data_IF_055081391945
#
_entry.id   IF_055081391945
#
_cell.length_a   1.000
_cell.length_b   1.000
_cell.length_c   1.000
_cell.angle_alpha   90.00
_cell.angle_beta   90.00
_cell.angle_gamma   90.00
#
_symmetry.space_group_name_H-M   'P 1'
#
loop_
_entity.id
_entity.type
_entity.pdbx_description
1 polymer ?
#
# COMPACT_ATOMS: atom_id res chain seq x y z
N UNK A 1 76.53 -1.78 25.24
CA UNK A 1 75.78 -2.90 25.27
C UNK A 1 74.58 -2.54 25.84
N UNK A 2 73.54 -2.73 24.52
CA UNK A 2 72.35 -1.84 24.89
C UNK A 2 71.52 -3.23 24.62
N UNK A 3 70.79 -3.48 25.76
CA UNK A 3 69.31 -4.55 26.03
C UNK A 3 68.47 -4.21 26.76
N UNK A 4 67.24 -3.34 26.32
CA UNK A 4 66.16 -3.47 27.28
C UNK A 4 64.82 -3.62 25.81
N UNK A 5 64.66 -4.60 25.30
CA UNK A 5 63.39 -5.01 24.51
C UNK A 5 62.07 -4.19 25.89
N UNK A 6 60.80 -3.47 25.56
CA UNK A 6 60.12 -3.64 25.73
C UNK A 6 59.19 -3.48 24.80
N UNK A 7 59.04 -4.97 24.23
CA UNK A 7 57.61 -5.05 23.67
C UNK A 7 55.96 -5.49 24.69
N UNK A 8 55.54 -4.27 24.54
CA UNK A 8 54.19 -3.88 24.92
C UNK A 8 53.33 -5.26 24.11
N UNK A 9 52.73 -6.07 24.82
CA UNK A 9 51.65 -6.90 23.87
C UNK A 9 50.76 -6.35 24.28
N UNK A 10 49.88 -6.15 23.41
CA UNK A 10 48.30 -5.27 23.53
C UNK A 10 47.78 -6.43 23.15
N UNK A 11 47.25 -7.27 23.80
CA UNK A 11 46.15 -8.01 23.31
C UNK A 11 44.84 -7.50 22.78
N UNK A 12 44.70 -6.81 21.32
CA UNK A 12 43.28 -7.06 21.06
C UNK A 12 42.79 -8.26 20.80
N UNK A 13 41.59 -8.45 22.02
CA UNK A 13 40.60 -9.15 22.10
C UNK A 13 39.35 -8.61 21.61
N UNK A 14 39.22 -8.54 20.31
CA UNK A 14 38.48 -8.55 19.48
C UNK A 14 36.84 -9.52 20.06
N UNK A 15 36.18 -8.57 21.15
CA UNK A 15 34.87 -9.03 21.30
C UNK A 15 33.98 -9.08 20.39
N UNK A 16 34.07 -10.24 19.15
CA UNK A 16 32.93 -10.02 17.94
C UNK A 16 31.51 -10.11 19.07
N UNK A 17 31.14 -8.65 19.42
CA UNK A 17 29.44 -8.82 19.35
C UNK A 17 28.85 -9.05 17.73
N UNK A 18 28.87 -10.07 17.62
CA UNK A 18 28.01 -10.63 16.67
C UNK A 18 26.87 -9.97 17.44
N UNK A 19 26.48 -8.64 16.59
CA UNK A 19 25.00 -8.22 16.25
C UNK A 19 24.57 -8.87 15.38
N UNK A 20 23.12 -9.59 15.95
CA UNK A 20 22.69 -10.55 14.85
C UNK A 20 21.88 -9.31 13.73
N UNK A 21 22.70 -8.54 12.74
CA UNK A 21 22.32 -8.41 11.86
C UNK A 21 20.84 -8.82 11.15
N UNK A 22 19.59 -8.68 11.82
CA UNK A 22 18.36 -9.51 11.48
C UNK A 22 18.37 -8.86 9.96
N UNK A 23 19.02 -9.65 9.24
CA UNK A 23 18.39 -9.99 7.56
C UNK A 23 17.71 -10.30 7.69
N UNK A 24 16.36 -9.85 8.03
CA UNK A 24 14.68 -10.69 7.29
C UNK A 24 14.15 -9.12 6.92
N UNK A 25 14.64 -8.38 6.10
CA UNK A 25 13.59 -7.74 5.06
C UNK A 25 13.12 -9.05 4.49
N UNK A 26 11.94 -9.69 5.27
CA UNK A 26 10.58 -10.23 4.41
C UNK A 26 10.10 -9.21 3.89
N UNK A 27 10.12 -8.59 2.48
CA UNK A 27 9.37 -7.78 2.13
C UNK A 27 8.09 -7.66 2.57
N UNK A 28 7.82 -6.99 3.18
CA UNK A 28 5.87 -6.72 3.87
C UNK A 28 4.96 -6.69 2.74
N UNK A 29 5.53 -6.38 1.83
CA UNK A 29 4.49 -6.54 0.35
C UNK A 29 4.19 -7.92 0.34
N UNK A 30 5.32 -8.69 0.07
CA UNK A 30 5.59 -10.07 -0.41
C UNK A 30 4.36 -10.99 0.84
N UNK A 31 4.11 -10.63 1.64
CA UNK A 31 3.69 -11.85 2.79
C UNK A 31 2.24 -10.83 3.50
N UNK A 32 2.30 -9.78 3.36
CA UNK A 32 0.72 -8.98 3.59
C UNK A 32 -0.12 -8.72 2.69
N UNK A 33 0.03 -7.60 1.90
CA UNK A 33 -0.72 -7.19 0.70
C UNK A 33 -1.96 -8.13 0.15
N UNK A 34 -3.26 -7.66 0.94
CA UNK A 34 -4.25 -8.73 0.22
C UNK A 34 -4.78 -9.74 0.81
N UNK A 35 -4.37 -9.92 2.17
CA UNK A 35 -4.70 -11.02 3.08
C UNK A 35 -5.49 -10.87 3.92
N UNK A 36 -6.63 -11.64 3.52
CA UNK A 36 -7.97 -11.71 4.23
C UNK A 36 -8.09 -12.61 5.32
N UNK A 37 -9.40 -12.61 5.83
CA UNK A 37 -9.91 -13.87 6.57
C UNK A 37 -9.79 -15.22 5.99
N UNK A 38 -9.59 -16.43 6.64
CA UNK A 38 -9.50 -17.30 5.89
C UNK A 38 -11.25 -17.70 5.95
N UNK A 39 -11.53 -18.83 5.36
CA UNK A 39 -13.04 -19.33 4.93
C UNK A 39 -13.38 -20.13 6.29
N UNK A 40 -12.38 -20.44 7.17
CA UNK A 40 -12.39 -21.42 8.37
C UNK A 40 -13.17 -20.25 9.45
N UNK A 41 -12.17 -18.66 9.35
CA UNK A 41 -12.11 -17.90 9.91
C UNK A 41 -13.64 -17.14 10.40
N UNK A 42 -13.72 -16.88 8.91
CA UNK A 42 -15.43 -16.36 8.45
C UNK A 42 -16.67 -17.01 9.34
N UNK A 43 -16.69 -18.40 8.92
CA UNK A 43 -17.67 -19.40 9.36
C UNK A 43 -17.31 -19.49 10.85
N UNK A 44 -16.34 -19.40 11.87
CA UNK A 44 -16.46 -19.53 13.06
C UNK A 44 -16.65 -17.59 13.65
N UNK A 45 -16.56 -17.09 12.80
CA UNK A 45 -17.40 -15.42 13.09
C UNK A 45 -18.99 -15.47 13.04
N UNK A 46 -19.34 -15.90 12.01
CA UNK A 46 -20.50 -15.92 11.81
C UNK A 46 -21.51 -16.88 12.37
N UNK A 47 -20.79 -17.68 13.09
CA UNK A 47 -21.20 -19.20 14.30
C UNK A 47 -21.19 -18.51 15.43
N UNK A 48 -20.32 -17.65 15.70
CA UNK A 48 -20.07 -16.74 16.92
C UNK A 48 -21.44 -15.90 17.21
N UNK A 49 -21.94 -14.99 16.30
CA UNK A 49 -22.90 -13.70 16.29
C UNK A 49 -24.11 -14.49 16.37
N UNK A 50 -24.46 -15.68 16.00
CA UNK A 50 -25.64 -16.66 15.70
C UNK A 50 -26.12 -17.43 17.64
N UNK A 51 -24.86 -17.73 17.92
CA UNK A 51 -25.05 -17.66 19.40
C UNK A 51 -24.80 -16.97 20.21
N UNK A 52 -24.25 -15.44 20.09
CA UNK A 52 -23.93 -14.12 20.86
C UNK A 52 -24.10 -13.14 20.04
N UNK A 53 -25.49 -12.13 19.61
CA UNK A 53 -25.38 -11.20 18.78
C UNK A 53 -24.33 -10.49 19.30
N UNK A 54 -24.07 -9.65 18.31
CA UNK A 54 -23.33 -8.71 18.77
C UNK A 54 -23.83 -7.64 18.76
N UNK A 55 -24.16 -6.16 19.83
CA UNK A 55 -24.83 -5.60 20.63
C UNK A 55 -24.06 -4.05 19.90
N UNK A 56 -23.02 -3.99 19.83
CA UNK A 56 -22.41 -2.79 20.25
C UNK A 56 -22.70 -2.15 18.65
N UNK A 57 -22.64 -0.80 18.49
CA UNK A 57 -22.71 -0.37 17.01
C UNK A 57 -21.27 -0.65 16.49
N UNK A 58 -19.83 -1.03 16.85
CA UNK A 58 -18.96 -0.82 17.05
C UNK A 58 -18.71 -2.66 16.60
N UNK A 59 -19.59 -3.24 16.74
CA UNK A 59 -19.51 -4.81 16.75
C UNK A 59 -20.29 -5.22 15.55
N UNK A 60 -21.16 -4.33 15.40
CA UNK A 60 -21.99 -4.48 14.32
C UNK A 60 -21.90 -3.99 12.73
N UNK A 61 -21.18 -3.61 13.63
CA UNK A 61 -19.86 -2.58 11.67
C UNK A 61 -18.97 -3.55 11.45
N UNK A 62 -18.10 -4.36 12.55
CA UNK A 62 -17.17 -5.29 12.34
C UNK A 62 -17.44 -6.62 11.71
N UNK A 63 -19.29 -7.00 12.52
CA UNK A 63 -20.18 -8.22 11.65
C UNK A 63 -20.35 -7.92 10.17
N UNK A 64 -20.35 -6.43 9.83
CA UNK A 64 -20.67 -6.23 8.31
C UNK A 64 -19.41 -6.29 7.40
N UNK A 65 -18.59 -6.01 7.93
CA UNK A 65 -17.49 -6.30 7.30
C UNK A 65 -17.18 -8.19 7.43
N UNK A 66 -17.98 -8.90 8.30
CA UNK A 66 -17.56 -10.16 8.03
C UNK A 66 -18.11 -10.44 7.33
N UNK A 67 -19.64 -9.98 6.87
CA UNK A 67 -21.09 -10.47 5.70
C UNK A 67 -20.15 -10.41 4.67
N UNK A 68 -19.48 -9.30 4.65
CA UNK A 68 -18.67 -8.59 2.90
C UNK A 68 -17.98 -9.61 2.61
N UNK A 69 -16.74 -10.56 3.56
CA UNK A 69 -16.19 -11.10 3.54
C UNK A 69 -16.85 -12.67 3.16
N UNK A 70 -17.88 -12.93 3.77
CA UNK A 70 -18.36 -14.01 3.03
C UNK A 70 -19.63 -13.55 2.06
N UNK A 71 -19.38 -12.74 1.57
CA UNK A 71 -19.73 -11.86 0.07
C UNK A 71 -21.56 -12.27 0.05
N UNK A 72 -21.50 -12.01 1.26
CA UNK A 72 -23.20 -11.49 1.45
C UNK A 72 -23.63 -9.72 1.48
N UNK A 73 -23.19 -9.45 0.47
CA UNK A 73 -23.31 -7.70 0.75
C UNK A 73 -24.35 -7.17 0.47
N UNK A 74 -25.60 -7.78 0.15
CA UNK A 74 -27.16 -7.07 0.73
C UNK A 74 -27.22 -7.74 1.74
N UNK A 75 -27.09 -8.05 2.45
CA UNK A 75 -27.28 -8.03 4.00
C UNK A 75 -26.37 -7.20 5.05
N UNK A 76 -25.13 -7.13 4.17
CA UNK A 76 -24.14 -6.11 4.88
C UNK A 76 -24.51 -4.87 4.96
N UNK A 77 -24.91 -4.45 3.14
CA UNK A 77 -26.00 -3.10 2.92
C UNK A 77 -26.86 -2.84 3.98
N UNK A 78 -28.05 -3.80 4.49
CA UNK A 78 -29.31 -3.46 4.98
C UNK A 78 -28.59 -3.41 6.63
N UNK A 79 -27.59 -4.28 7.02
CA UNK A 79 -27.43 -3.60 8.72
C UNK A 79 -26.55 -2.55 8.48
N UNK A 80 -26.05 -1.97 7.75
CA UNK A 80 -25.12 -0.89 7.71
C UNK A 80 -26.13 0.56 7.47
N UNK A 81 -26.75 0.01 6.81
CA UNK A 81 -28.17 1.26 6.46
C UNK A 81 -28.81 1.22 7.65
N UNK A 82 -29.05 0.13 8.18
CA UNK A 82 -29.80 -0.10 9.62
C UNK A 82 -29.00 0.86 10.51
N UNK A 83 -27.67 0.67 11.16
CA UNK A 83 -26.71 1.31 12.02
C UNK A 83 -26.49 3.03 11.21
N UNK A 84 -26.48 3.24 9.83
CA UNK A 84 -26.52 4.67 9.89
C UNK A 84 -27.86 5.29 10.11
N UNK A 85 -28.92 4.80 10.36
CA UNK A 85 -30.38 5.09 10.53
C UNK A 85 -30.45 5.91 12.28
N UNK A 86 -29.87 4.41 13.05
CA UNK A 86 -29.66 4.55 14.35
C UNK A 86 -28.79 5.84 14.82
N UNK A 87 -27.43 5.50 14.09
CA UNK A 87 -26.35 5.95 14.64
C UNK A 87 -25.74 6.79 13.47
N UNK A 88 -26.27 8.08 13.33
CA UNK A 88 -25.66 8.99 11.68
C UNK A 88 -24.32 9.29 12.20
N UNK A 89 -23.79 9.77 11.31
CA UNK A 89 -22.39 10.50 10.70
C UNK A 89 -21.32 9.63 11.23
N UNK A 90 -21.03 8.77 11.28
CA UNK A 90 -20.12 7.70 12.03
C UNK A 90 -19.41 7.27 10.36
N UNK A 91 -17.89 7.82 10.65
CA UNK A 91 -17.34 7.37 9.01
C UNK A 91 -16.82 6.00 8.96
N UNK A 92 -16.42 5.16 9.40
CA UNK A 92 -16.67 3.97 9.13
C UNK A 92 -17.49 3.52 9.04
N UNK A 93 -19.16 3.29 8.86
CA UNK A 93 -20.12 2.94 8.81
C UNK A 93 -20.18 3.35 7.33
N UNK A 94 -19.70 4.36 6.86
CA UNK A 94 -20.15 5.25 5.53
C UNK A 94 -18.95 4.63 4.66
N UNK A 95 -17.89 4.21 4.93
CA UNK A 95 -16.58 3.43 4.30
C UNK A 95 -17.48 2.13 4.25
N UNK A 96 -17.47 1.39 5.35
CA UNK A 96 -17.87 -0.06 5.04
C UNK A 96 -19.37 -0.01 4.02
N UNK A 97 -20.47 0.92 4.27
CA UNK A 97 -21.13 1.22 2.99
C UNK A 97 -20.72 1.43 1.90
N UNK A 98 -20.28 2.11 1.80
CA UNK A 98 -19.22 2.50 0.27
C UNK A 98 -18.57 1.15 -0.13
N UNK A 99 -17.35 0.68 0.44
CA UNK A 99 -17.07 -0.83 0.09
C UNK A 99 -18.21 -1.75 -0.32
N UNK A 100 -18.79 -2.12 0.85
CA UNK A 100 -20.20 -2.76 0.44
C UNK A 100 -20.82 -2.96 -0.92
N UNK A 101 -21.17 -1.61 -0.94
CA UNK A 101 -22.12 -1.28 -2.37
C UNK A 101 -21.41 -1.26 -3.75
N UNK A 102 -19.93 -1.18 -3.41
CA UNK A 102 -19.25 -1.51 -4.39
C UNK A 102 -18.97 -2.99 -4.69
N UNK A 103 -18.67 -4.09 -3.75
CA UNK A 103 -18.90 -5.26 -4.08
C UNK A 103 -20.10 -5.71 -4.89
N UNK A 104 -21.32 -5.31 -4.40
CA UNK A 104 -22.71 -5.62 -4.95
C UNK A 104 -22.75 -4.97 -6.37
N UNK A 105 -21.96 -4.34 -6.88
CA UNK A 105 -21.94 -3.54 -8.56
C UNK A 105 -22.51 -2.38 -8.45
N UNK A 106 -22.88 -1.41 -6.92
CA UNK A 106 -23.63 -0.23 -7.32
C UNK A 106 -22.72 0.93 -7.26
N UNK A 107 -21.88 0.85 -8.13
CA UNK A 107 -20.39 1.85 -7.74
C UNK A 107 -20.70 3.37 -7.65
N UNK A 108 -22.16 4.07 -7.86
CA UNK A 108 -22.80 5.92 -7.88
C UNK A 108 -22.87 5.59 -6.38
N UNK A 109 -23.29 4.49 -5.66
CA UNK A 109 -23.87 4.69 -4.14
C UNK A 109 -22.15 4.27 -3.31
N UNK A 110 -21.54 3.13 -3.90
CA UNK A 110 -20.16 3.74 -3.50
C UNK A 110 -19.36 4.65 -3.04
N UNK A 111 -19.18 5.31 -3.94
CA UNK A 111 -18.82 6.80 -4.39
C UNK A 111 -19.72 7.91 -3.78
N UNK A 112 -20.87 7.74 -3.64
CA UNK A 112 -21.52 8.67 -2.26
C UNK A 112 -20.76 8.73 -0.73
N UNK A 113 -21.07 6.78 -0.53
CA UNK A 113 -20.59 6.89 0.75
C UNK A 113 -18.78 6.56 1.60
N UNK A 114 -18.62 6.32 0.58
CA UNK A 114 -16.97 7.03 0.65
C UNK A 114 -16.60 8.01 0.84
N UNK A 115 -17.32 9.05 -0.07
CA UNK A 115 -16.88 10.28 -0.01
C UNK A 115 -18.14 11.40 1.27
N UNK A 116 -19.31 10.23 1.73
CA UNK A 116 -19.37 10.90 3.15
C UNK A 116 -18.62 10.42 4.49
N UNK A 117 -17.87 9.07 4.31
CA UNK A 117 -16.71 8.88 5.45
C UNK A 117 -15.90 9.48 5.33
N UNK A 118 -14.98 10.17 4.01
CA UNK A 118 -13.93 11.26 4.28
C UNK A 118 -14.18 12.34 4.52
N UNK A 119 -15.87 12.69 4.76
CA UNK A 119 -16.05 14.03 4.80
C UNK A 119 -16.25 14.28 6.60
N UNK A 120 -16.88 12.95 6.99
CA UNK A 120 -16.50 12.69 8.26
C UNK A 120 -15.75 12.52 8.94
N UNK A 121 -14.48 11.89 8.50
CA UNK A 121 -13.52 11.68 8.93
C UNK A 121 -12.39 11.95 7.66
N UNK A 122 -11.31 12.85 7.35
CA UNK A 122 -10.64 13.11 6.24
C UNK A 122 -9.43 12.01 6.42
N UNK A 123 -9.18 11.34 8.01
CA UNK A 123 -8.60 10.75 8.28
C UNK A 123 -8.75 9.26 8.28
N UNK A 124 -9.85 8.84 8.16
CA UNK A 124 -10.45 7.32 7.77
C UNK A 124 -9.54 6.79 6.85
N UNK A 125 -9.23 4.94 6.85
CA UNK A 125 -8.03 4.57 6.62
C UNK A 125 -7.00 5.17 6.08
N UNK A 126 -6.11 6.10 7.49
CA UNK A 126 -5.37 6.80 7.30
C UNK A 126 -4.97 8.14 6.52
N UNK A 127 -6.44 8.41 5.95
CA UNK A 127 -6.48 9.46 5.36
C UNK A 127 -6.12 8.95 3.74
N UNK A 128 -6.52 7.72 3.34
CA UNK A 128 -6.12 6.98 2.01
C UNK A 128 -7.20 6.73 1.10
N UNK A 129 -8.99 7.37 1.63
CA UNK A 129 -9.65 6.97 0.87
C UNK A 129 -9.69 7.94 -0.34
N UNK A 130 -9.14 9.33 -0.66
CA UNK A 130 -9.14 9.30 -1.96
C UNK A 130 -8.42 8.42 -3.25
N UNK A 131 -7.67 7.76 -2.94
CA UNK A 131 -7.83 6.87 -4.03
C UNK A 131 -8.79 5.48 -3.87
N UNK A 132 -9.42 5.32 -2.96
CA UNK A 132 -11.05 4.35 -2.89
C UNK A 132 -11.86 5.23 -3.82
N UNK A 133 -12.00 6.47 -3.92
CA UNK A 133 -12.79 7.71 -4.65
C UNK A 133 -12.24 7.38 -6.66
N UNK A 134 -10.86 7.38 -6.73
CA UNK A 134 -10.15 7.17 -8.05
C UNK A 134 -10.29 6.21 -8.83
N UNK A 135 -9.98 4.69 -7.79
CA UNK A 135 -11.03 3.44 -7.85
C UNK A 135 -12.28 3.76 -8.49
N UNK A 136 -13.14 4.17 -7.97
CA UNK A 136 -14.44 4.06 -8.16
C UNK A 136 -14.85 4.93 -9.66
N UNK A 137 -13.90 5.82 -9.74
CA UNK A 137 -14.19 6.98 -11.02
C UNK A 137 -13.76 6.64 -12.12
N UNK A 138 -12.33 5.28 -11.59
CA UNK A 138 -12.29 4.89 -13.00
C UNK A 138 -13.30 3.68 -13.62
N UNK A 139 -14.03 2.96 -12.15
CA UNK A 139 -14.96 1.79 -12.53
C UNK A 139 -15.94 2.70 -13.26
N UNK A 140 -15.96 3.43 -13.07
CA UNK A 140 -17.29 4.68 -13.50
C UNK A 140 -17.19 4.71 -15.01
N UNK A 141 -15.76 5.26 -15.34
CA UNK A 141 -15.53 5.16 -16.37
C UNK A 141 -15.31 4.13 -17.57
N UNK A 142 -15.01 2.79 -16.99
CA UNK A 142 -14.54 1.61 -17.91
C UNK A 142 -16.16 1.35 -17.94
N UNK A 143 -17.10 1.31 -16.90
CA UNK A 143 -18.75 0.94 -17.86
C UNK A 143 -19.01 1.67 -18.37
N UNK A 144 -18.69 3.39 -18.82
CA UNK A 144 -18.96 3.85 -20.39
C UNK A 144 -18.14 3.78 -21.54
N UNK A 145 -16.87 3.10 -21.17
CA UNK A 145 -15.63 3.38 -21.95
C UNK A 145 -14.93 2.04 -21.80
N UNK A 146 -15.22 1.08 -22.17
CA UNK A 146 -14.32 -0.83 -21.61
C UNK A 146 -12.61 -0.57 -21.68
N UNK A 147 -12.40 0.40 -22.86
CA UNK A 147 -10.98 0.47 -22.89
C UNK A 147 -10.46 1.81 -22.10
N UNK A 148 -11.13 2.35 -21.22
CA UNK A 148 -10.57 3.56 -20.76
C UNK A 148 -9.18 3.69 -20.57
N UNK A 149 -8.87 2.60 -19.53
CA UNK A 149 -7.39 1.91 -19.42
C UNK A 149 -6.24 2.38 -20.27
N UNK A 150 -6.65 2.14 -21.68
CA UNK A 150 -5.43 1.86 -22.97
C UNK A 150 -4.98 3.41 -22.69
N UNK A 151 -5.14 4.36 -22.30
CA UNK A 151 -5.15 5.92 -22.29
C UNK A 151 -5.19 7.04 -21.13
N UNK A 152 -5.48 5.99 -19.71
CA UNK A 152 -6.11 6.66 -18.61
C UNK A 152 -5.22 5.81 -17.76
N UNK A 153 -4.65 7.10 -16.58
CA UNK A 153 -4.24 6.18 -15.40
C UNK A 153 -5.13 6.56 -13.89
N UNK A 154 -5.43 5.33 -13.77
CA UNK A 154 -6.23 5.63 -12.26
C UNK A 154 -6.47 6.69 -11.49
N UNK A 155 -4.36 7.13 -11.08
CA UNK A 155 -4.14 7.86 -10.32
C UNK A 155 -3.65 9.72 -10.92
N UNK A 156 -3.71 8.93 -11.85
CA UNK A 156 -3.18 10.48 -12.79
C UNK A 156 -2.44 10.30 -12.90
N UNK A 157 -1.27 9.49 -12.92
CA UNK A 157 0.53 9.09 -12.66
C UNK A 157 1.35 8.83 -14.39
N UNK A 158 2.00 9.15 -14.25
CA UNK A 158 2.85 8.93 -16.10
C UNK A 158 4.41 8.83 -15.66
N UNK A 159 4.65 7.59 -15.99
CA UNK A 159 5.81 6.97 -15.90
C UNK A 159 6.55 6.95 -17.22
N UNK A 160 6.36 7.25 -18.21
CA UNK A 160 6.68 7.06 -19.58
C UNK A 160 6.51 5.46 -20.14
N UNK A 161 6.90 4.89 -20.85
CA UNK A 161 6.44 3.42 -22.03
C UNK A 161 7.87 3.17 -22.21
N UNK A 162 9.07 3.82 -21.22
CA UNK A 162 10.29 3.12 -21.43
C UNK A 162 10.63 2.28 -20.44
N UNK A 163 11.34 0.99 -20.87
CA UNK A 163 12.43 0.53 -19.67
C UNK A 163 12.76 1.08 -18.16
N UNK A 164 13.35 2.19 -18.63
CA UNK A 164 13.66 2.86 -17.12
C UNK A 164 12.74 3.76 -16.94
N UNK A 165 11.65 4.07 -15.61
CA UNK A 165 10.88 5.06 -15.83
C UNK A 165 11.30 5.86 -15.31
N UNK A 166 10.34 7.25 -15.63
CA UNK A 166 10.39 8.88 -15.14
C UNK A 166 9.36 9.13 -15.06
N UNK A 167 9.18 10.30 -13.62
CA UNK A 167 7.85 10.52 -12.82
C UNK A 167 7.42 11.89 -13.77
N UNK A 168 7.12 11.45 -14.88
CA UNK A 168 6.28 12.94 -15.80
C UNK A 168 5.20 14.08 -14.43
N UNK A 169 4.78 12.81 -13.58
CA UNK A 169 3.94 13.72 -12.62
C UNK A 169 4.75 12.93 -11.21
N UNK A 170 4.82 14.18 -10.80
CA UNK A 170 5.49 13.84 -9.45
C UNK A 170 4.38 14.18 -7.84
N UNK A 171 3.24 14.79 -8.41
CA UNK A 171 2.24 15.70 -7.43
C UNK A 171 0.50 15.50 -8.13
N UNK A 172 -0.13 14.14 -7.10
CA UNK A 172 -1.50 14.61 -7.52
C UNK A 172 -2.16 15.37 -6.34
N UNK A 173 -3.21 15.81 -7.05
CA UNK A 173 -4.21 16.72 -6.42
C UNK A 173 -5.71 16.26 -6.09
N UNK A 174 -5.76 15.88 -5.47
CA UNK A 174 -7.45 16.11 -4.91
C UNK A 174 -8.25 16.86 -3.93
N UNK A 175 -9.52 17.17 -3.90
CA UNK A 175 -9.84 18.13 -2.95
C UNK A 175 -8.98 19.44 -2.72
N UNK A 176 -8.31 20.12 -3.44
CA UNK A 176 -6.58 21.10 -3.23
C UNK A 176 -6.02 20.70 -2.47
N UNK A 177 -5.81 19.42 -1.43
CA UNK A 177 -4.72 18.41 -1.26
C UNK A 177 -4.17 18.22 -2.65
N UNK A 178 -2.42 18.04 -2.20
CA UNK A 178 -1.24 17.71 -3.13
C UNK A 178 -0.96 16.75 -2.56
N UNK A 179 -0.81 15.65 -2.66
CA UNK A 179 0.26 14.21 -2.64
C UNK A 179 1.57 14.14 -3.42
N UNK A 180 2.09 13.92 -2.56
CA UNK A 180 3.87 13.39 -3.38
C UNK A 180 3.46 12.03 -3.49
N UNK A 181 4.48 11.98 -4.12
CA UNK A 181 5.10 10.46 -4.48
C UNK A 181 5.36 9.38 -3.22
N UNK A 182 5.75 9.76 -2.28
CA UNK A 182 5.65 8.75 -0.89
C UNK A 182 4.46 8.68 -0.46
N UNK A 183 3.52 9.81 -0.16
CA UNK A 183 2.21 9.83 -0.29
C UNK A 183 1.62 8.70 -0.96
N UNK A 184 1.61 8.75 -2.40
CA UNK A 184 0.41 8.37 -3.06
C UNK A 184 0.78 6.80 -3.03
N UNK A 185 2.58 6.64 -2.84
CA UNK A 185 3.03 4.73 -2.85
C UNK A 185 1.94 4.53 -1.37
N UNK A 186 2.33 5.24 -0.11
CA UNK A 186 2.02 4.80 1.14
C UNK A 186 0.35 4.32 1.23
N UNK A 187 -1.01 5.57 0.38
CA UNK A 187 -2.43 5.37 0.74
C UNK A 187 -2.35 4.04 -0.73
N UNK A 188 -1.43 3.99 -1.58
CA UNK A 188 -1.77 2.75 -2.74
C UNK A 188 -1.33 1.10 -1.15
N UNK A 189 -0.39 1.75 -1.29
CA UNK A 189 -0.38 -0.21 -0.11
C UNK A 189 -1.73 -0.32 0.64
N UNK A 190 -2.10 1.26 1.62
CA UNK A 190 -3.18 0.62 2.21
C UNK A 190 -4.58 0.34 1.22
N UNK A 191 -4.76 0.83 0.28
CA UNK A 191 -5.71 0.82 -0.32
C UNK A 191 -5.86 -0.89 -0.96
N UNK A 192 -4.82 -1.03 -2.10
CA UNK A 192 -4.30 -2.61 -2.72
C UNK A 192 -4.44 -3.52 -0.96
N UNK A 193 -3.98 -3.18 -0.01
CA UNK A 193 -3.88 -4.25 0.96
C UNK A 193 -5.81 -4.39 1.15
N UNK A 194 -6.36 -3.33 1.53
CA UNK A 194 -7.54 -3.63 1.63
C UNK A 194 -8.80 -4.33 0.65
N UNK A 195 -8.35 -3.79 -0.76
CA UNK A 195 -9.47 -4.12 -1.85
C UNK A 195 -8.94 -5.54 -2.20
N UNK A 196 -7.56 -5.77 -2.34
CA UNK A 196 -7.00 -7.21 -2.81
C UNK A 196 -7.17 -8.25 -1.84
N UNK A 197 -8.03 -8.02 -0.88
CA UNK A 197 -8.93 -9.21 0.08
C UNK A 197 -10.06 -9.71 -0.93
N UNK A 198 -10.74 -8.98 -1.46
CA UNK A 198 -11.97 -8.73 -2.25
C UNK A 198 -11.98 -9.10 -3.52
N UNK A 199 -11.21 -8.66 -4.27
CA UNK A 199 -11.25 -8.46 -5.38
C UNK A 199 -10.01 -9.31 -6.07
N UNK A 200 -10.17 -10.24 -6.99
CA UNK A 200 -9.21 -10.81 -8.20
C UNK A 200 -9.01 -10.52 -9.38
N UNK A 201 -8.17 -10.44 -9.77
CA UNK A 201 -7.48 -10.01 -11.05
C UNK A 201 -8.60 -8.70 -11.96
N UNK A 202 -8.24 -7.64 -11.07
CA UNK A 202 -8.79 -6.35 -11.12
C UNK A 202 -7.75 -5.43 -12.17
N UNK A 203 -7.87 -5.10 -13.35
CA UNK A 203 -6.96 -4.35 -14.10
C UNK A 203 -6.80 -2.65 -13.35
N UNK A 204 -7.57 -2.13 -12.55
CA UNK A 204 -7.52 -1.31 -11.84
C UNK A 204 -6.57 -1.39 -10.64
N UNK A 205 -6.78 -2.69 -10.21
CA UNK A 205 -5.67 -2.56 -8.99
C UNK A 205 -4.18 -3.00 -9.65
N UNK A 206 -3.96 -3.84 -10.74
CA UNK A 206 -3.18 -3.61 -11.17
C UNK A 206 -2.03 -3.02 -11.92
N UNK A 207 -3.00 -2.04 -12.39
CA UNK A 207 -2.49 -0.58 -12.48
C UNK A 207 -1.82 0.33 -11.94
N UNK A 208 -2.53 0.32 -10.64
CA UNK A 208 -1.77 0.68 -9.08
C UNK A 208 -0.86 0.27 -8.53
N UNK A 209 -0.62 -1.17 -8.71
CA UNK A 209 0.70 -2.04 -8.16
C UNK A 209 1.23 -2.03 -8.89
N UNK A 210 1.13 -2.00 -10.44
CA UNK A 210 2.00 -1.32 -11.57
C UNK A 210 2.97 0.16 -10.98
N UNK A 211 2.16 0.93 -10.80
CA UNK A 211 2.95 2.77 -10.20
C UNK A 211 3.76 2.69 -9.18
N UNK A 212 2.68 1.86 -8.04
CA UNK A 212 3.49 1.91 -6.30
C UNK A 212 5.26 0.89 -7.21
N UNK A 213 5.38 -0.06 -8.05
CA UNK A 213 6.49 -0.49 -8.47
C UNK A 213 7.16 0.74 -8.81
N UNK A 214 6.48 1.52 -10.14
CA UNK A 214 7.73 3.03 -10.60
C UNK A 214 7.55 3.70 -10.00
N UNK A 215 6.80 3.61 -8.68
CA UNK A 215 7.50 5.10 -7.16
C UNK A 215 8.32 4.50 -6.96
N UNK A 216 8.73 3.58 -6.53
CA UNK A 216 9.79 2.78 -5.59
C UNK A 216 10.97 2.30 -6.63
N UNK A 217 10.97 2.51 -8.13
CA UNK A 217 12.29 2.57 -8.66
C UNK A 217 12.59 4.13 -9.16
N UNK A 218 11.68 4.89 -9.15
CA UNK A 218 12.39 6.38 -9.47
C UNK A 218 13.20 7.18 -8.07
N UNK A 219 12.33 6.32 -6.95
CA UNK A 219 13.02 6.80 -5.76
C UNK A 219 13.70 5.98 -5.14
N UNK A 220 14.38 5.21 -5.63
CA UNK A 220 15.72 4.20 -5.78
C UNK A 220 15.59 3.63 -4.32
N UNK A 221 14.27 3.04 -3.93
CA UNK A 221 14.11 2.42 -2.27
C UNK A 221 15.39 1.54 -2.08
N UNK A 222 15.66 1.13 -0.75
CA UNK A 222 16.30 0.30 -0.21
C UNK A 222 16.18 -1.21 -0.17
N UNK A 223 14.78 -1.64 -0.58
CA UNK A 223 14.30 -2.85 -0.76
C UNK A 223 15.00 -3.41 -1.91
N UNK A 224 15.90 -4.07 -1.98
CA UNK A 224 16.25 -4.95 -3.03
C UNK A 224 15.26 -6.22 -3.45
N UNK A 225 14.46 -6.23 -4.57
CA UNK A 225 13.54 -6.81 -4.95
C UNK A 225 12.11 -6.33 -5.01
N UNK A 226 11.75 -5.23 -3.87
CA UNK A 226 10.77 -4.87 -4.13
C UNK A 226 9.70 -4.33 -5.10
N UNK A 227 10.86 -3.42 -6.02
CA UNK A 227 9.89 -3.20 -7.31
C UNK A 227 9.25 -4.51 -8.43
N UNK A 228 10.22 -5.20 -8.21
CA UNK A 228 10.28 -6.35 -9.08
C UNK A 228 9.14 -7.55 -8.50
N UNK A 229 8.96 -7.62 -7.23
CA UNK A 229 7.83 -8.13 -6.41
C UNK A 229 6.35 -7.37 -7.06
N UNK A 230 6.58 -6.09 -7.15
CA UNK A 230 5.40 -5.38 -7.19
C UNK A 230 4.70 -5.26 -8.80
N UNK A 231 5.91 -5.69 -9.74
CA UNK A 231 5.77 -5.78 -11.14
C UNK A 231 5.08 -7.22 -11.55
N UNK A 232 5.92 -8.08 -10.67
CA UNK A 232 5.08 -9.86 -10.82
C UNK A 232 3.62 -9.78 -10.36
N UNK A 233 3.22 -8.98 -9.36
CA UNK A 233 1.88 -9.07 -8.72
C UNK A 233 1.37 -8.35 -9.54
N UNK A 234 1.61 -7.03 -10.07
CA UNK A 234 0.96 -6.45 -11.36
C UNK A 234 0.67 -7.16 -12.44
N UNK A 235 1.52 -7.92 -13.06
CA UNK A 235 1.17 -9.08 -13.52
C UNK A 235 0.02 -10.27 -13.96
N UNK A 236 0.30 -10.39 -12.55
CA UNK A 236 -0.48 -11.30 -11.72
C UNK A 236 -2.28 -11.01 -11.80
N UNK A 237 -2.34 -9.97 -11.44
CA UNK A 237 -3.33 -8.84 -11.56
C UNK A 237 -4.01 -9.10 -12.56
N UNK A 238 -3.20 -9.44 -13.98
CA UNK A 238 -3.78 -8.99 -15.67
C UNK A 238 -3.30 -7.34 -15.57
N UNK A 239 -2.36 -6.61 -15.46
CA UNK A 239 -1.57 -5.65 -16.15
C UNK A 239 -1.72 -5.74 -17.19
N UNK A 240 -2.36 -4.51 -18.75
CA UNK A 240 -2.36 -4.59 -19.69
C UNK A 240 -1.05 -4.60 -20.75
N UNK A 241 0.28 -4.26 -19.91
CA UNK A 241 1.10 -4.22 -20.92
C UNK A 241 1.87 -5.43 -20.38
N UNK A 242 2.00 -6.30 -20.39
CA UNK A 242 3.17 -7.02 -19.79
C UNK A 242 4.91 -7.51 -20.32
N UNK A 243 4.70 -6.65 -21.52
CA UNK A 243 5.87 -6.68 -22.23
C UNK A 243 6.85 -5.35 -21.58
N UNK A 244 6.14 -4.60 -20.73
CA UNK A 244 6.74 -3.05 -20.45
C UNK A 244 6.87 -3.58 -18.81
N UNK A 245 6.24 -4.54 -18.45
CA UNK A 245 6.74 -5.46 -17.16
C UNK A 245 7.93 -5.57 -17.24
N UNK A 246 8.01 -6.56 -18.43
CA UNK A 246 9.25 -7.14 -18.36
C UNK A 246 10.62 -6.36 -18.86
N UNK A 247 10.52 -5.51 -19.87
CA UNK A 247 11.60 -4.36 -20.19
C UNK A 247 11.92 -3.90 -18.87
N UNK A 248 10.71 -3.16 -18.11
CA UNK A 248 11.77 -2.51 -16.51
C UNK A 248 12.09 -3.45 -15.39
N UNK A 249 11.30 -4.95 -15.16
CA UNK A 249 12.08 -5.93 -14.61
C UNK A 249 13.80 -6.09 -15.06
N UNK A 250 13.91 -6.15 -16.47
CA UNK A 250 15.16 -6.37 -17.23
C UNK A 250 15.71 -4.98 -17.06
N UNK A 251 15.09 -3.62 -16.97
CA UNK A 251 16.59 -2.64 -16.77
C UNK A 251 16.86 -2.66 -15.37
N UNK A 252 16.00 -2.97 -14.49
CA UNK A 252 16.04 -3.50 -12.93
C UNK A 252 17.33 -4.17 -12.42
N UNK A 253 17.71 -5.62 -13.32
CA UNK A 253 18.52 -6.73 -13.07
C UNK A 253 19.61 -6.32 -13.87
N UNK A 254 19.70 -5.57 -15.10
CA UNK A 254 20.52 -5.92 -16.27
C UNK A 254 21.21 -4.23 -16.17
N UNK A 255 20.22 -3.21 -15.56
CA UNK A 255 21.07 -1.80 -16.29
C UNK A 255 22.59 -1.45 -15.10
N UNK A 256 23.34 -1.70 -15.50
CA UNK A 256 24.61 -0.79 -14.78
C UNK A 256 24.26 0.76 -13.98
N UNK A 257 23.43 1.78 -15.04
CA UNK A 257 23.51 3.12 -14.77
C UNK A 257 22.61 2.91 -13.74
N UNK A 258 21.03 1.90 -13.68
CA UNK A 258 20.24 1.82 -12.28
C UNK A 258 21.05 1.62 -11.27
N UNK A 259 21.94 0.68 -11.03
CA UNK A 259 22.58 0.00 -10.01
C UNK A 259 23.67 0.97 -9.85
N UNK A 260 24.06 1.76 -10.47
CA UNK A 260 25.46 2.79 -10.19
C UNK A 260 24.27 3.86 -9.16
N UNK A 261 23.23 4.42 -10.17
CA UNK A 261 22.72 5.43 -9.48
C UNK A 261 22.04 5.30 -8.03
N UNK A 262 21.39 3.91 -7.54
CA UNK A 262 20.50 3.59 -6.97
C UNK A 262 22.01 3.19 -5.41
N UNK A 263 22.97 2.62 -5.71
CA UNK A 263 24.15 2.88 -4.92
C UNK A 263 24.77 4.25 -4.64
N UNK A 264 24.78 4.94 -5.28
CA UNK A 264 24.79 6.85 -5.06
C UNK A 264 24.63 7.52 -4.42
N UNK A 265 22.84 7.13 -4.45
CA UNK A 265 21.59 7.25 -3.67
C UNK A 265 21.48 6.90 -2.67
N UNK A 266 21.69 5.63 -2.16
CA UNK A 266 21.62 5.33 -1.15
C UNK A 266 22.88 5.46 -0.04
N UNK A 267 23.95 5.85 -0.83
CA UNK A 267 25.21 5.93 0.18
C UNK A 267 24.97 7.61 0.73
N UNK A 268 24.21 8.47 -0.18
CA UNK A 268 23.90 9.55 0.10
C UNK A 268 22.97 9.79 1.39
N UNK A 269 21.55 8.95 1.06
CA UNK A 269 20.74 8.88 2.34
C UNK A 269 21.69 8.47 3.31
N UNK A 270 22.33 6.93 3.57
CA UNK A 270 23.21 6.63 4.52
C UNK A 270 23.75 7.48 5.60
N UNK A 271 24.74 8.51 4.69
CA UNK A 271 25.41 9.71 5.15
C UNK A 271 24.44 10.49 5.66
N UNK A 272 23.31 11.08 5.25
CA UNK A 272 22.52 12.00 6.00
C UNK A 272 21.59 11.55 7.12
N UNK A 273 21.41 10.48 7.26
CA UNK A 273 20.53 9.89 8.23
C UNK A 273 21.48 9.75 9.65
N UNK A 274 22.96 9.55 9.45
CA UNK A 274 23.91 9.45 10.16
C UNK A 274 24.02 10.71 11.35
N UNK A 275 24.25 11.92 9.86
CA UNK A 275 24.16 13.15 10.22
C UNK A 275 23.01 13.78 11.08
N UNK A 276 21.91 13.59 10.78
CA UNK A 276 20.36 13.45 11.64
C UNK A 276 20.10 13.02 13.06
N UNK A 277 20.90 11.54 13.17
CA UNK A 277 20.63 10.92 14.58
C UNK A 277 21.98 11.47 15.44
N UNK A 278 23.41 11.94 14.88
CA UNK A 278 24.39 12.99 15.99
C UNK A 278 23.57 14.05 16.28
N UNK A 279 22.87 14.66 15.22
CA UNK A 279 22.46 16.49 15.49
C UNK A 279 21.26 15.46 16.66
N UNK A 280 20.31 14.78 16.56
CA UNK A 280 19.25 14.32 17.85
C UNK A 280 20.03 13.96 19.21
N UNK A 281 21.23 13.10 19.01
CA UNK A 281 21.76 13.06 20.16
C UNK A 281 22.61 13.93 20.95
N UNK A 282 23.32 14.94 20.40
CA UNK A 282 23.41 16.17 20.75
C UNK A 282 22.60 17.11 21.52
N UNK A 283 21.38 17.42 20.57
CA UNK A 283 20.50 17.76 21.04
C UNK A 283 19.79 17.64 22.72
N UNK A 284 20.20 16.47 22.81
CA UNK A 284 19.71 15.07 23.65
C UNK A 284 20.15 16.05 24.68
N UNK A 285 21.47 16.30 24.66
CA UNK A 285 22.52 16.05 25.83
C UNK A 285 22.64 17.19 26.53
N UNK A 286 21.74 18.40 25.61
CA UNK A 286 21.68 19.81 26.06
C UNK A 286 20.54 19.50 26.59
#
# INVERSE_FOLDING_TARGET
MTKLSHKALILFSILSLSSPSVFACINTYAFELGRGLSKEEIKAKLAENLKKPYKTVAQQNDYAVILIYDGQYKKAIQLLTQLEKQHPNLAKTAANLGTAYELDGQIEKAKYWILQGLKRDPNIHHGSEWIHIKILDAELAIQKQPDWLKNHDVLGLDFGKKAAPIAHIEKISFNQKKYDLDQVLEHSKIQMDQRLKFVNKDPISAQIVFNMANIEVVQYSNEQDTPIFLYDMAGDLNYQNPKLIHERKDYLQYSKWYKFKSFTIQIARGISNLFSHLISEIKQKV
#
